data_IF_403467777526
#
_entry.id   IF_403467777526
#
_cell.length_a   1.000
_cell.length_b   1.000
_cell.length_c   1.000
_cell.angle_alpha   90.00
_cell.angle_beta   90.00
_cell.angle_gamma   90.00
#
_symmetry.space_group_name_H-M   'P 1'
#
loop_
_entity.id
_entity.type
_entity.pdbx_description
1 polymer ?
#
# COMPACT_ATOMS: atom_id res chain seq x y z
N UNK A 1 -12.12 -14.97 0.99
CA UNK A 1 -12.89 -14.41 1.92
C UNK A 1 -13.29 -14.74 2.51
N UNK A 2 -12.81 -15.96 3.23
CA UNK A 2 -13.06 -17.23 3.58
C UNK A 2 -13.84 -17.48 5.49
N UNK A 3 -12.79 -16.38 5.76
CA UNK A 3 -12.71 -16.32 7.50
C UNK A 3 -12.99 -14.82 8.22
N UNK A 4 -13.71 -14.45 7.13
CA UNK A 4 -14.85 -12.97 7.51
C UNK A 4 -13.97 -11.76 7.49
N UNK A 5 -12.79 -11.59 6.54
CA UNK A 5 -11.86 -10.40 6.65
C UNK A 5 -12.52 -9.60 5.30
N UNK A 6 -12.65 -8.11 5.32
CA UNK A 6 -13.06 -7.37 3.92
C UNK A 6 -12.06 -7.33 3.53
N UNK A 7 -11.87 -7.23 2.15
CA UNK A 7 -10.98 -7.06 0.97
C UNK A 7 -10.94 -5.84 0.25
N UNK A 8 -10.53 -4.86 -0.12
CA UNK A 8 -10.71 -3.81 -1.25
C UNK A 8 -9.40 -3.32 -1.99
N UNK A 9 -9.49 -3.93 -2.96
CA UNK A 9 -8.63 -3.21 -3.91
C UNK A 9 -8.73 -2.08 -4.44
N UNK A 10 -8.32 -1.00 -5.08
CA UNK A 10 -8.46 0.21 -5.73
C UNK A 10 -8.89 0.86 -4.28
N UNK A 11 -9.06 1.00 -3.23
CA UNK A 11 -9.12 1.67 -2.13
C UNK A 11 -7.29 2.08 -1.60
N UNK A 12 -7.27 3.53 -1.85
CA UNK A 12 -6.23 4.01 -1.74
C UNK A 12 -6.02 4.85 -0.29
N UNK A 13 -5.27 4.29 0.62
CA UNK A 13 -4.93 5.37 1.50
C UNK A 13 -4.11 6.92 1.41
N UNK A 14 -5.37 7.69 1.55
CA UNK A 14 -4.82 9.01 1.19
C UNK A 14 -4.39 9.78 2.11
N UNK A 15 -4.35 9.37 3.61
CA UNK A 15 -4.22 10.15 5.13
C UNK A 15 -4.65 9.12 5.72
N UNK A 16 -3.87 9.55 7.53
CA UNK A 16 -4.00 8.73 8.64
C UNK A 16 -5.11 9.15 9.16
N UNK A 17 -5.54 8.57 10.03
CA UNK A 17 -6.75 9.04 11.03
C UNK A 17 -5.69 9.50 12.51
N UNK A 18 -5.82 10.26 13.28
CA UNK A 18 -4.97 10.37 14.78
C UNK A 18 -6.38 10.67 15.81
N UNK A 19 -5.90 9.73 16.93
CA UNK A 19 -6.47 10.34 18.07
C UNK A 19 -5.23 10.77 19.06
N UNK A 20 -5.15 11.51 20.14
CA UNK A 20 -4.32 12.19 21.02
C UNK A 20 -2.82 11.30 20.30
N UNK A 21 -2.77 11.84 19.53
CA UNK A 21 -1.08 11.84 18.88
C UNK A 21 -0.81 10.10 18.33
N UNK A 22 -2.10 9.00 18.69
CA UNK A 22 -1.66 7.74 18.11
C UNK A 22 -2.78 7.62 16.79
N UNK A 23 -2.39 7.03 15.39
CA UNK A 23 -2.77 6.05 14.59
C UNK A 23 -4.01 5.74 15.10
N UNK A 24 -5.26 5.74 14.59
CA UNK A 24 -6.80 5.43 14.88
C UNK A 24 -7.62 4.94 13.72
N UNK A 25 -7.30 4.92 12.51
CA UNK A 25 -7.29 4.40 10.90
C UNK A 25 -6.86 5.08 10.01
N UNK A 26 -7.91 5.45 8.32
CA UNK A 26 -7.37 5.64 7.82
C UNK A 26 -8.03 6.30 6.58
N UNK A 27 -8.33 7.63 6.27
CA UNK A 27 -8.57 7.72 4.84
C UNK A 27 -8.59 7.10 3.65
N UNK A 28 -9.68 7.01 2.91
CA UNK A 28 -9.23 6.00 1.61
C UNK A 28 -10.26 7.18 0.62
N UNK A 29 -9.52 6.65 -0.94
CA UNK A 29 -10.57 7.22 -1.93
C UNK A 29 -10.60 6.23 -2.67
N UNK A 30 -11.82 5.61 -3.36
CA UNK A 30 -11.65 4.52 -4.82
C UNK A 30 -11.56 5.37 -5.42
N UNK A 31 -10.33 4.08 -6.32
CA UNK A 31 -9.65 4.55 -7.50
C UNK A 31 -10.53 4.22 -8.91
N UNK A 32 -12.08 3.86 -8.57
CA UNK A 32 -12.67 3.75 -9.55
C UNK A 32 -13.62 4.58 -9.87
N UNK A 33 -14.46 5.23 -8.84
CA UNK A 33 -15.50 6.52 -9.13
C UNK A 33 -14.96 7.85 -8.30
N UNK A 34 -13.95 7.78 -7.20
CA UNK A 34 -13.31 9.01 -6.44
C UNK A 34 -13.70 9.38 -5.47
N UNK A 35 -15.11 8.23 -4.87
CA UNK A 35 -15.27 8.16 -3.93
C UNK A 35 -14.34 8.18 -2.36
N UNK A 36 -14.55 9.32 -1.48
CA UNK A 36 -14.00 8.83 -0.26
C UNK A 36 -14.26 9.05 1.12
N UNK A 37 -13.88 7.70 1.61
CA UNK A 37 -14.51 7.53 2.86
C UNK A 37 -13.49 7.04 4.01
N UNK A 38 -13.30 6.93 5.11
CA UNK A 38 -12.61 6.11 6.02
C UNK A 38 -13.13 5.43 7.18
N UNK A 39 -11.77 4.36 7.64
CA UNK A 39 -12.32 3.37 8.44
C UNK A 39 -11.42 3.70 9.66
N UNK A 40 -12.00 3.41 10.74
CA UNK A 40 -11.32 3.66 12.21
C UNK A 40 -10.86 1.93 12.50
N UNK A 41 -9.75 1.67 13.39
CA UNK A 41 -9.28 0.68 13.51
C UNK A 41 -8.12 1.11 14.84
N UNK A 42 -8.50 -0.32 15.24
CA UNK A 42 -7.63 -0.11 17.08
C UNK A 42 -6.08 -0.10 16.29
N UNK A 43 -5.63 -0.76 15.22
CA UNK A 43 -4.29 -1.14 14.98
C UNK A 43 -4.11 -0.93 13.06
N UNK A 44 -3.07 -0.42 12.83
CA UNK A 44 -3.21 -0.05 11.65
C UNK A 44 -1.53 -0.44 11.16
N UNK A 45 -1.98 -1.43 10.29
CA UNK A 45 -0.11 -2.23 9.75
C UNK A 45 -0.28 -1.20 8.36
N UNK A 46 1.07 -1.30 8.52
CA UNK A 46 2.06 -0.01 7.03
C UNK A 46 2.51 -1.58 6.35
N UNK A 47 2.12 -1.97 5.69
CA UNK A 47 2.69 -3.54 4.38
C UNK A 47 2.29 -2.72 3.42
N UNK A 48 2.66 -1.41 3.03
CA UNK A 48 2.91 -0.91 1.20
C UNK A 48 4.10 -1.44 0.75
N UNK A 49 5.35 -2.36 0.92
CA UNK A 49 6.36 -2.64 0.31
C UNK A 49 7.24 -1.52 0.01
N UNK A 50 7.49 -1.14 -1.60
CA UNK A 50 8.41 -0.17 -1.90
C UNK A 50 8.00 1.20 -1.30
N UNK A 51 6.25 1.56 -1.15
CA UNK A 51 5.28 2.79 -0.93
C UNK A 51 5.67 3.40 0.76
N UNK A 52 6.14 2.05 1.67
CA UNK A 52 6.25 2.78 3.36
C UNK A 52 6.70 3.41 3.64
N UNK A 53 7.50 4.24 3.38
CA UNK A 53 8.12 5.45 3.49
C UNK A 53 7.13 6.47 3.43
N UNK A 54 6.19 6.63 2.10
CA UNK A 54 5.31 7.45 1.67
C UNK A 54 4.30 7.76 3.00
N UNK A 55 3.85 6.52 3.19
CA UNK A 55 2.83 6.53 4.08
C UNK A 55 3.43 6.46 5.61
N UNK A 56 4.61 6.27 5.98
CA UNK A 56 5.49 7.22 7.14
C UNK A 56 5.30 8.42 7.21
N UNK A 57 5.71 9.15 5.81
CA UNK A 57 5.85 10.66 5.70
C UNK A 57 4.30 10.57 6.23
N UNK A 58 3.55 10.10 5.95
CA UNK A 58 2.19 10.65 6.48
C UNK A 58 1.71 10.91 7.77
N UNK A 59 2.95 9.33 8.60
CA UNK A 59 2.34 9.76 10.15
C UNK A 59 3.64 10.71 10.54
N UNK A 60 5.04 10.58 10.08
CA UNK A 60 6.01 11.80 10.50
C UNK A 60 6.84 12.76 9.10
N UNK A 61 6.21 13.81 9.42
CA UNK A 61 7.18 14.43 8.21
C UNK A 61 8.51 14.00 8.39
N UNK A 62 9.15 13.87 9.37
CA UNK A 62 10.94 13.50 9.81
C UNK A 62 11.06 12.62 9.74
N UNK A 63 10.37 11.43 9.39
CA UNK A 63 10.39 9.90 9.37
C UNK A 63 12.00 10.17 7.97
N UNK A 64 13.01 9.16 8.70
CA UNK A 64 13.81 9.25 7.86
C UNK A 64 13.71 8.14 6.76
N UNK A 65 14.24 7.86 5.41
CA UNK A 65 14.08 6.43 5.20
C UNK A 65 14.61 5.22 5.52
N UNK A 66 13.96 4.46 5.58
CA UNK A 66 13.76 2.94 5.73
C UNK A 66 14.05 1.99 4.69
N UNK A 67 13.67 2.40 3.56
CA UNK A 67 13.72 1.17 2.72
C UNK A 67 14.89 2.11 1.43
N UNK A 68 15.53 1.14 0.77
CA UNK A 68 16.35 1.17 -0.48
C UNK A 68 15.90 0.64 -1.63
N UNK A 69 15.00 1.23 -2.61
CA UNK A 69 14.68 0.97 -3.62
C UNK A 69 15.55 0.68 -5.12
N UNK A 70 15.48 -0.87 -5.24
CA UNK A 70 15.92 -1.68 -6.37
C UNK A 70 15.15 -2.06 -7.41
N UNK A 71 15.39 -1.63 -8.60
CA UNK A 71 15.11 -2.28 -9.76
C UNK A 71 14.98 -3.68 -10.51
N UNK A 72 14.42 -4.37 -10.40
CA UNK A 72 14.70 -5.81 -11.70
C UNK A 72 13.67 -5.58 -13.00
N UNK A 73 14.11 -5.91 -14.34
CA UNK A 73 13.11 -5.84 -15.31
C UNK A 73 13.40 -7.75 -15.85
N UNK A 74 12.62 -8.00 -16.70
CA UNK A 74 12.23 -9.43 -17.26
C UNK A 74 12.09 -9.22 -18.81
N UNK A 75 12.74 -9.79 -19.19
CA UNK A 75 12.74 -9.79 -20.64
C UNK A 75 11.87 -11.20 -21.63
N UNK A 76 10.55 -11.15 -22.10
CA UNK A 76 10.10 -12.20 -22.88
C UNK A 76 9.81 -12.10 -24.41
N UNK A 77 10.95 -12.96 -24.67
CA UNK A 77 11.22 -13.04 -26.09
C UNK A 77 10.26 -14.02 -26.56
N UNK A 78 9.48 -13.96 -28.01
CA UNK A 78 9.29 -15.37 -29.38
C UNK A 78 10.46 -16.27 -29.15
N UNK A 79 9.79 -17.19 -28.55
CA UNK A 79 10.84 -18.13 -29.09
C UNK A 79 10.60 -18.67 -30.50
N UNK A 80 12.12 -19.05 -31.32
CA UNK A 80 11.92 -19.15 -32.48
C UNK A 80 12.92 -20.77 -32.31
N UNK A 81 12.83 -21.43 -31.11
CA UNK A 81 13.57 -23.02 -31.59
C UNK A 81 12.53 -23.47 -30.76
N UNK A 82 12.63 -24.88 -30.13
CA UNK A 82 12.39 -25.19 -28.75
C UNK A 82 13.50 -25.07 -28.17
N UNK A 83 12.94 -24.84 -26.56
CA UNK A 83 13.98 -24.54 -25.48
C UNK A 83 14.29 -26.08 -24.55
N UNK A 84 15.41 -26.46 -25.17
CA UNK A 84 16.26 -27.50 -24.45
C UNK A 84 16.77 -26.86 -22.88
N UNK A 85 16.43 -27.70 -22.28
CA UNK A 85 17.05 -27.66 -21.12
C UNK A 85 18.44 -28.02 -20.71
#
# INVERSE_FOLDING_TARGET
>A
VDAGTEVLNHAEVTGLRFTRGRVTGAELRDRLDGTEFGVDARLVLNATGPWTDHLRAMEDKAAAPSVRLSKGAHLVLRRTSPWKA
#
